data_IF_464760791971
#
_entry.id   IF_464760791971
#
_cell.length_a   1.000
_cell.length_b   1.000
_cell.length_c   1.000
_cell.angle_alpha   90.00
_cell.angle_beta   90.00
_cell.angle_gamma   90.00
#
_symmetry.space_group_name_H-M   'P 1'
#
loop_
_entity.id
_entity.type
_entity.pdbx_description
1 polymer ?
#
# COMPACT_ATOMS: atom_id res chain seq x y z
N UNK A 1 25.95 -41.96 67.87
CA UNK A 1 27.53 -42.29 67.05
C UNK A 1 27.15 -41.27 66.07
N UNK A 2 27.36 -39.72 65.81
CA UNK A 2 27.29 -38.90 65.25
C UNK A 2 27.93 -39.22 63.99
N UNK A 3 27.59 -39.30 62.67
CA UNK A 3 28.09 -39.35 61.53
C UNK A 3 28.73 -37.61 60.83
N UNK A 4 29.75 -37.47 61.09
CA UNK A 4 30.53 -36.17 60.93
C UNK A 4 30.57 -36.56 58.88
N UNK A 5 29.62 -35.34 58.51
CA UNK A 5 30.31 -35.88 56.80
C UNK A 5 31.64 -35.42 57.03
N UNK A 6 32.18 -35.82 56.55
CA UNK A 6 33.54 -34.87 55.80
C UNK A 6 33.81 -34.12 54.33
N UNK A 7 33.22 -32.88 54.87
CA UNK A 7 33.33 -32.04 53.70
C UNK A 7 34.31 -31.53 52.95
N UNK A 8 34.86 -31.65 52.11
CA UNK A 8 36.21 -31.26 51.49
C UNK A 8 36.80 -30.02 51.55
N UNK A 9 38.11 -29.68 52.07
CA UNK A 9 38.63 -28.69 52.87
C UNK A 9 37.61 -27.12 50.96
N UNK A 10 37.34 -26.53 51.61
CA UNK A 10 37.05 -25.41 50.81
C UNK A 10 38.26 -24.43 50.48
N UNK A 11 38.96 -25.06 48.78
CA UNK A 11 40.10 -23.99 48.69
C UNK A 11 39.40 -22.69 48.48
N UNK A 12 40.14 -21.84 48.75
CA UNK A 12 39.92 -20.01 48.93
C UNK A 12 40.68 -19.92 47.66
N UNK A 13 40.58 -19.36 47.15
CA UNK A 13 40.68 -18.87 45.28
C UNK A 13 41.86 -17.78 45.58
N UNK A 14 42.80 -18.07 44.89
CA UNK A 14 43.94 -16.58 44.80
C UNK A 14 43.13 -15.60 44.27
N UNK A 15 43.49 -14.23 44.74
CA UNK A 15 43.54 -12.90 44.49
C UNK A 15 43.45 -12.78 42.68
N UNK A 16 44.55 -13.46 41.76
CA UNK A 16 44.35 -13.39 40.49
C UNK A 16 43.29 -13.99 39.80
N UNK A 17 42.89 -15.16 40.61
CA UNK A 17 41.36 -15.79 40.09
C UNK A 17 40.37 -15.31 40.10
N UNK A 18 39.88 -14.53 41.08
CA UNK A 18 39.35 -13.80 41.66
C UNK A 18 39.02 -12.59 40.53
N UNK A 19 39.93 -12.13 40.34
CA UNK A 19 40.10 -10.63 39.65
C UNK A 19 40.19 -11.18 37.84
N UNK A 20 40.16 -12.16 37.64
CA UNK A 20 40.04 -12.73 35.99
C UNK A 20 37.72 -13.62 35.95
N UNK A 21 37.81 -13.67 37.40
CA UNK A 21 36.30 -14.21 37.55
C UNK A 21 35.58 -12.47 37.19
N UNK A 22 36.49 -11.82 38.29
CA UNK A 22 35.53 -10.58 38.21
C UNK A 22 35.45 -9.69 36.82
N UNK A 23 36.28 -10.21 36.34
CA UNK A 23 36.83 -9.60 34.67
C UNK A 23 35.76 -10.15 34.12
N UNK A 24 35.49 -10.86 33.82
CA UNK A 24 34.79 -11.85 33.20
C UNK A 24 33.37 -11.62 33.34
N UNK A 25 32.87 -11.62 34.42
CA UNK A 25 31.61 -11.19 34.93
C UNK A 25 31.01 -9.70 34.59
N UNK A 26 31.89 -8.86 34.49
CA UNK A 26 31.72 -7.52 34.26
C UNK A 26 31.61 -7.82 32.74
N UNK A 27 32.38 -8.71 31.59
CA UNK A 27 32.38 -8.69 30.50
C UNK A 27 31.32 -9.31 30.13
N UNK A 28 30.58 -9.85 30.47
CA UNK A 28 29.29 -10.91 30.39
C UNK A 28 27.98 -9.84 30.88
N UNK A 29 28.20 -9.22 32.02
CA UNK A 29 27.22 -8.14 31.96
C UNK A 29 26.81 -7.17 31.06
N UNK A 30 28.35 -6.69 30.55
CA UNK A 30 28.76 -5.31 29.86
C UNK A 30 28.19 -5.81 28.67
N UNK A 31 28.35 -6.58 28.22
CA UNK A 31 28.29 -7.28 26.43
C UNK A 31 26.32 -7.70 26.30
N UNK A 32 25.87 -8.35 27.52
CA UNK A 32 24.48 -8.35 27.59
C UNK A 32 23.69 -7.20 27.56
N UNK A 33 23.93 -6.40 28.30
CA UNK A 33 23.77 -4.77 28.84
C UNK A 33 23.68 -4.25 26.85
N UNK A 34 24.74 -3.79 26.46
CA UNK A 34 25.12 -3.26 25.26
C UNK A 34 23.41 -4.20 23.93
N UNK A 35 24.00 -5.61 24.45
CA UNK A 35 23.52 -7.27 23.48
C UNK A 35 21.53 -6.23 23.74
N UNK A 36 21.38 -6.19 24.39
CA UNK A 36 19.87 -5.94 25.08
C UNK A 36 19.52 -4.50 24.77
N UNK A 37 20.24 -3.64 24.92
CA UNK A 37 20.02 -2.03 24.33
C UNK A 37 19.74 -2.19 22.61
N UNK A 38 20.62 -2.56 21.86
CA UNK A 38 21.01 -2.93 20.81
C UNK A 38 19.90 -3.26 20.21
N UNK A 39 19.63 -4.38 20.52
CA UNK A 39 18.41 -5.26 20.21
C UNK A 39 16.86 -4.21 20.49
N UNK A 40 16.73 -3.78 21.48
CA UNK A 40 15.40 -2.78 21.81
C UNK A 40 15.67 -1.60 20.58
N UNK A 41 16.74 -1.00 20.69
CA UNK A 41 17.16 0.46 19.52
C UNK A 41 16.66 -0.18 18.11
N UNK A 42 16.83 -1.62 17.62
CA UNK A 42 16.60 -2.04 16.22
C UNK A 42 15.52 -1.93 16.34
N UNK A 43 14.86 -2.83 17.33
CA UNK A 43 13.08 -3.01 16.96
C UNK A 43 12.51 -2.14 17.40
N UNK A 44 12.84 -0.93 18.38
CA UNK A 44 12.37 -0.05 18.29
C UNK A 44 11.96 1.34 16.90
N UNK A 45 13.71 1.38 16.34
CA UNK A 45 13.73 1.70 14.62
C UNK A 45 12.62 0.83 14.04
N UNK A 46 12.56 -0.71 13.65
CA UNK A 46 11.77 -1.01 12.75
C UNK A 46 10.40 -0.71 12.84
N UNK A 47 9.96 -1.16 14.48
CA UNK A 47 8.48 -0.54 14.53
C UNK A 47 8.12 1.03 13.95
N UNK A 48 8.89 1.89 14.29
CA UNK A 48 8.64 3.33 13.95
C UNK A 48 8.60 3.32 12.08
N UNK A 49 9.49 2.24 11.44
CA UNK A 49 9.12 2.25 10.32
C UNK A 49 7.91 1.79 9.66
N UNK A 50 7.53 0.67 10.07
CA UNK A 50 6.61 -0.35 9.92
C UNK A 50 5.02 0.76 9.90
N UNK A 51 5.32 1.66 11.16
CA UNK A 51 4.34 2.60 11.19
C UNK A 51 4.10 3.72 10.31
N UNK A 52 5.33 4.06 9.99
CA UNK A 52 5.19 4.98 8.70
C UNK A 52 4.93 4.22 7.29
N UNK A 53 5.60 2.88 7.42
CA UNK A 53 4.90 2.77 6.13
C UNK A 53 3.51 2.04 5.84
N UNK A 54 2.50 1.94 6.91
CA UNK A 54 1.54 1.61 6.64
C UNK A 54 0.65 2.98 7.15
N UNK A 55 0.90 4.21 7.12
CA UNK A 55 0.61 4.96 6.85
C UNK A 55 0.66 6.33 5.80
N UNK A 56 1.50 5.63 4.45
CA UNK A 56 2.17 6.16 3.74
C UNK A 56 1.37 5.28 2.52
N UNK A 57 1.58 3.67 2.25
CA UNK A 57 1.23 2.75 1.97
C UNK A 57 0.60 1.82 2.29
N UNK A 58 -0.74 2.39 2.03
CA UNK A 58 -1.90 1.04 1.82
C UNK A 58 -1.80 0.07 1.55
N UNK A 59 -2.24 -1.16 1.68
CA UNK A 59 -2.13 -2.37 1.10
C UNK A 59 -3.90 -2.58 0.99
N UNK A 60 -4.28 -2.94 0.17
CA UNK A 60 -5.23 -3.40 -0.43
C UNK A 60 -5.56 -4.98 -0.95
N UNK A 61 -6.68 -5.04 -0.83
CA UNK A 61 -7.04 -7.08 -1.62
C UNK A 61 -7.78 -5.79 -2.81
N UNK A 62 -7.81 -6.69 -3.54
CA UNK A 62 -8.56 -6.51 -4.88
C UNK A 62 -10.10 -7.26 -4.89
N UNK A 63 -11.18 -6.86 -4.83
CA UNK A 63 -12.62 -7.67 -5.12
C UNK A 63 -13.37 -7.12 -6.54
N UNK A 64 -13.56 -8.49 -7.03
CA UNK A 64 -14.36 -8.34 -8.43
C UNK A 64 -13.26 -7.87 -9.77
N UNK A 65 -14.07 -7.95 -10.59
CA UNK A 65 -13.76 -8.23 -12.06
C UNK A 65 -12.96 -6.92 -13.38
N UNK A 66 -13.81 -5.89 -12.36
CA UNK A 66 -13.79 -4.51 -13.11
C UNK A 66 -12.19 -3.91 -13.42
N UNK A 67 -11.45 -4.45 -13.22
CA UNK A 67 -10.20 -3.91 -13.61
C UNK A 67 -9.27 -5.20 -14.48
N UNK A 68 -9.87 -6.09 -14.93
CA UNK A 68 -9.30 -6.95 -15.35
C UNK A 68 -9.43 -6.44 -16.90
N UNK A 69 -7.71 -7.03 -17.95
CA UNK A 69 -6.99 -8.01 -17.29
C UNK A 69 -5.75 -7.69 -16.35
N UNK A 70 -5.73 -6.40 -15.78
CA UNK A 70 -4.64 -5.05 -15.29
C UNK A 70 -4.51 -6.08 -13.60
N UNK A 71 -5.96 -6.00 -13.16
CA UNK A 71 -5.65 -6.59 -11.95
C UNK A 71 -7.04 -7.71 -11.32
N UNK A 72 -6.75 -8.80 -10.90
CA UNK A 72 -7.80 -9.89 -10.96
C UNK A 72 -8.29 -10.13 -9.43
N UNK A 73 -9.36 -10.36 -9.36
CA UNK A 73 -10.08 -10.74 -7.98
C UNK A 73 -8.83 -11.65 -6.96
N UNK A 74 -8.81 -10.74 -5.65
CA UNK A 74 -8.36 -11.33 -4.54
C UNK A 74 -6.70 -11.11 -4.54
N UNK A 75 -6.17 -10.47 -5.21
CA UNK A 75 -4.80 -10.06 -5.88
C UNK A 75 -4.42 -8.88 -4.92
N UNK A 76 -3.25 -8.86 -4.22
CA UNK A 76 -3.29 -7.71 -3.45
C UNK A 76 -2.11 -6.59 -3.90
N UNK A 77 -2.78 -5.46 -3.92
CA UNK A 77 -1.87 -4.20 -3.91
C UNK A 77 -1.37 -3.19 -3.02
N UNK A 78 -0.76 -2.61 -3.47
CA UNK A 78 0.22 -1.45 -2.35
C UNK A 78 -0.11 -0.24 -3.29
N UNK A 79 -0.07 0.48 -2.54
CA UNK A 79 -0.99 2.06 -2.80
C UNK A 79 -0.16 2.92 -2.15
N UNK A 80 0.18 4.09 -2.81
CA UNK A 80 1.24 5.34 -2.22
C UNK A 80 0.13 6.40 -2.46
N UNK A 81 0.26 6.81 -1.19
CA UNK A 81 -0.74 8.27 -0.91
C UNK A 81 0.23 9.38 -1.70
N UNK A 82 -0.52 9.86 -2.84
CA UNK A 82 0.26 10.73 -3.84
C UNK A 82 -1.29 11.53 -4.26
N UNK A 83 -0.72 12.76 -4.33
CA UNK A 83 -1.84 13.91 -5.15
C UNK A 83 -1.13 13.87 -6.90
N UNK A 84 0.01 13.55 -7.15
CA UNK A 84 0.35 14.03 -8.47
C UNK A 84 0.08 12.70 -9.47
N UNK A 85 -0.82 12.26 -10.00
CA UNK A 85 -2.07 11.50 -10.81
C UNK A 85 -1.47 11.46 -12.02
N UNK A 86 -0.87 10.76 -12.84
CA UNK A 86 -1.10 10.91 -14.66
C UNK A 86 -1.85 10.08 -15.63
N UNK A 87 -2.51 10.65 -16.22
CA UNK A 87 -3.22 9.73 -17.45
C UNK A 87 -2.38 7.97 -17.54
N UNK A 88 -3.26 7.03 -17.42
CA UNK A 88 -3.27 6.22 -16.95
C UNK A 88 -3.07 5.44 -15.76
N UNK A 89 -3.10 6.43 -14.52
CA UNK A 89 -2.43 6.02 -13.34
C UNK A 89 -3.83 5.23 -13.15
N UNK A 90 -3.50 3.64 -11.72
CA UNK A 90 -4.58 3.18 -11.31
C UNK A 90 -4.65 3.68 -9.76
N UNK A 91 -5.94 4.23 -9.65
CA UNK A 91 -5.84 4.51 -8.34
C UNK A 91 -6.71 4.04 -7.09
N UNK A 92 -6.68 4.17 -6.13
CA UNK A 92 -7.83 3.62 -5.10
C UNK A 92 -8.74 4.77 -4.81
N UNK A 93 -9.90 4.67 -4.21
CA UNK A 93 -10.88 5.78 -3.64
C UNK A 93 -12.02 5.17 -3.18
N UNK A 94 -12.47 6.17 -2.30
CA UNK A 94 -13.73 5.73 -1.36
C UNK A 94 -14.59 6.19 -2.03
N UNK A 95 -15.97 5.06 -1.87
CA UNK A 95 -17.03 5.24 -3.00
C UNK A 95 -17.73 4.74 -1.54
N UNK A 96 -19.40 5.52 -1.37
CA UNK A 96 -20.01 5.06 -0.31
C UNK A 96 -18.97 4.39 0.91
N UNK A 97 -19.41 2.99 1.28
CA UNK A 97 -18.19 2.30 2.80
C UNK A 97 -17.33 1.71 1.92
N UNK A 98 -16.61 1.59 0.38
CA UNK A 98 -16.41 0.51 -0.36
C UNK A 98 -15.26 1.40 -0.85
N UNK A 99 -13.91 0.99 -0.79
CA UNK A 99 -12.44 1.10 -1.89
C UNK A 99 -12.72 0.75 -3.07
N UNK A 100 -12.70 1.58 -4.13
CA UNK A 100 -12.76 1.03 -5.46
C UNK A 100 -11.30 1.32 -5.90
N UNK A 101 -11.08 0.72 -6.74
CA UNK A 101 -9.95 0.75 -7.85
C UNK A 101 -10.29 1.20 -8.76
N UNK A 102 -9.69 2.05 -9.96
CA UNK A 102 -10.07 2.49 -11.22
C UNK A 102 -8.72 3.16 -11.88
N UNK A 103 -8.94 3.35 -12.78
CA UNK A 103 -8.06 3.78 -14.16
C UNK A 103 -7.85 5.47 -14.05
N UNK A 104 -7.22 6.24 -13.84
CA UNK A 104 -7.12 8.11 -14.28
C UNK A 104 -7.27 7.72 -16.10
N UNK A 105 -8.55 8.29 -16.64
CA UNK A 105 -8.84 8.86 -18.02
C UNK A 105 -8.27 10.43 -18.10
N UNK A 106 -9.03 11.27 -17.62
CA UNK A 106 -9.00 12.17 -17.60
C UNK A 106 -8.98 13.04 -16.37
N UNK A 107 -8.76 14.62 -16.61
CA UNK A 107 -7.98 15.38 -15.34
C UNK A 107 -8.93 16.77 -15.53
N UNK A 108 -9.36 17.44 -13.80
CA UNK A 108 -10.19 18.67 -14.09
C UNK A 108 -9.96 19.87 -15.37
N UNK A 109 -11.33 19.99 -15.70
CA UNK A 109 -11.03 20.66 -17.31
C UNK A 109 -11.68 19.98 -18.12
N UNK A 110 -10.78 19.18 -18.30
CA UNK A 110 -10.61 17.89 -19.80
C UNK A 110 -12.05 17.37 -20.24
N UNK A 111 -12.47 16.96 -21.74
CA UNK A 111 -13.63 17.00 -22.38
C UNK A 111 -12.88 15.54 -22.61
N UNK A 112 -14.09 14.69 -21.91
CA UNK A 112 -14.16 13.01 -22.59
C UNK A 112 -15.02 12.84 -23.56
N UNK A 113 -14.90 12.13 -24.32
CA UNK A 113 -16.14 11.75 -25.38
C UNK A 113 -15.87 9.87 -25.98
N UNK A 114 -16.71 9.58 -26.09
CA UNK A 114 -16.62 8.17 -26.09
C UNK A 114 -17.21 7.69 -27.81
N UNK A 115 -17.05 6.96 -28.27
CA UNK A 115 -17.62 6.87 -29.87
C UNK A 115 -18.35 5.19 -29.64
N UNK A 116 -19.19 5.04 -30.90
CA UNK A 116 -20.21 3.24 -29.99
C UNK A 116 -19.01 1.81 -30.05
N UNK A 117 -17.77 2.45 -30.58
CA UNK A 117 -16.77 0.65 -30.35
C UNK A 117 -16.13 0.80 -29.21
N UNK A 118 -16.44 2.26 -28.25
CA UNK A 118 -15.49 2.30 -26.93
C UNK A 118 -14.37 2.79 -27.06
N UNK A 119 -13.92 3.47 -27.88
CA UNK A 119 -12.88 4.13 -27.65
C UNK A 119 -12.80 5.51 -27.13
N UNK A 120 -11.67 5.60 -26.59
CA UNK A 120 -11.71 7.43 -25.38
C UNK A 120 -11.49 8.40 -26.16
N UNK A 121 -12.03 9.41 -26.13
CA UNK A 121 -11.07 10.36 -26.40
C UNK A 121 -11.15 11.51 -25.29
N UNK A 122 -9.68 11.92 -25.35
CA UNK A 122 -9.68 13.28 -24.17
C UNK A 122 -9.34 14.47 -24.46
N UNK A 123 -9.87 15.32 -24.62
CA UNK A 123 -9.50 16.78 -25.56
C UNK A 123 -9.74 16.62 -26.96
N UNK A 124 -10.38 16.05 -27.84
CA UNK A 124 -10.34 15.30 -28.98
C UNK A 124 -9.32 14.73 -29.63
N UNK A 125 -8.40 14.21 -28.64
CA UNK A 125 -7.43 13.33 -29.25
C UNK A 125 -7.80 11.95 -28.41
N UNK A 126 -7.82 10.31 -29.30
CA UNK A 126 -7.94 9.27 -29.42
C UNK A 126 -6.71 8.76 -28.32
N UNK A 127 -7.10 8.09 -26.97
CA UNK A 127 -6.23 7.91 -26.04
C UNK A 127 -5.96 5.89 -26.04
N UNK A 128 -4.50 6.03 -26.25
CA UNK A 128 -3.86 5.13 -26.19
C UNK A 128 -4.38 4.15 -25.33
N UNK A 129 -5.15 3.04 -25.26
CA UNK A 129 -5.22 2.01 -24.29
C UNK A 129 -4.89 0.48 -24.43
N UNK A 130 -3.26 0.79 -24.39
CA UNK A 130 -2.97 -0.71 -24.27
C UNK A 130 -3.03 -2.00 -23.31
N UNK A 131 -4.02 -1.61 -22.26
CA UNK A 131 -4.02 -2.40 -20.85
C UNK A 131 -5.28 -2.96 -21.00
N UNK A 132 -6.05 -2.67 -22.36
CA UNK A 132 -7.68 -3.08 -22.61
C UNK A 132 -6.97 -4.46 -23.35
N UNK A 133 -7.86 -5.60 -22.85
CA UNK A 133 -8.48 -6.81 -23.48
C UNK A 133 -9.23 -6.51 -24.37
N UNK A 134 -10.34 -5.80 -24.15
CA UNK A 134 -11.59 -5.38 -25.03
C UNK A 134 -12.10 -4.13 -24.95
N UNK A 135 -12.44 -3.18 -25.95
CA UNK A 135 -13.04 -2.27 -25.74
C UNK A 135 -14.59 -2.43 -25.69
N UNK A 136 -15.43 -1.29 -24.75
CA UNK A 136 -16.44 -1.71 -25.14
C UNK A 136 -17.33 -0.32 -24.99
N UNK A 137 -17.94 0.20 -25.11
CA UNK A 137 -19.21 1.28 -24.73
C UNK A 137 -19.50 1.22 -22.60
N UNK A 138 -19.91 0.12 -22.73
CA UNK A 138 -20.35 0.20 -21.42
C UNK A 138 -21.73 0.63 -21.13
N UNK A 139 -22.06 0.94 -19.38
CA UNK A 139 -22.92 1.23 -19.09
C UNK A 139 -22.88 2.98 -18.79
N UNK A 140 -23.11 3.43 -20.02
CA UNK A 140 -22.71 4.97 -19.97
C UNK A 140 -24.62 5.61 -19.85
N UNK A 141 -25.01 6.72 -18.89
CA UNK A 141 -25.65 7.51 -18.62
C UNK A 141 -25.64 8.55 -18.96
N UNK A 142 -24.06 9.30 -18.98
CA UNK A 142 -24.00 10.55 -19.18
C UNK A 142 -24.05 11.56 -20.33
N UNK A 143 -23.98 12.61 -20.06
CA UNK A 143 -23.99 13.61 -21.86
C UNK A 143 -22.40 13.69 -21.98
N UNK A 144 -22.21 12.74 -23.56
CA UNK A 144 -21.39 13.06 -23.95
C UNK A 144 -21.10 14.25 -25.37
N UNK A 145 -20.09 15.04 -25.15
CA UNK A 145 -19.03 15.04 -24.63
C UNK A 145 -19.08 15.51 -22.81
N UNK A 146 -18.12 14.84 -22.45
CA UNK A 146 -18.49 15.51 -21.03
C UNK A 146 -17.50 16.30 -20.60
N UNK A 147 -17.16 17.04 -19.84
CA UNK A 147 -16.16 18.17 -19.11
C UNK A 147 -16.55 17.67 -17.62
N UNK A 148 -14.84 17.27 -17.21
CA UNK A 148 -14.55 16.72 -15.95
C UNK A 148 -14.76 18.03 -15.12
N UNK A 149 -15.27 18.45 -14.66
CA UNK A 149 -15.18 18.88 -13.07
C UNK A 149 -14.32 19.59 -12.44
N UNK A 150 -13.97 20.61 -12.32
CA UNK A 150 -12.54 21.41 -11.64
C UNK A 150 -12.84 20.28 -10.03
N UNK A 151 -11.53 20.26 -9.53
CA UNK A 151 -11.26 19.48 -8.39
C UNK A 151 -11.21 17.62 -8.62
N UNK A 152 -12.11 17.25 -9.58
CA UNK A 152 -12.22 15.76 -9.83
C UNK A 152 -11.52 15.07 -11.47
N UNK A 153 -11.72 13.81 -10.80
CA UNK A 153 -10.69 12.79 -12.09
C UNK A 153 -12.10 12.24 -12.64
N UNK A 154 -11.76 11.67 -13.55
CA UNK A 154 -12.87 10.81 -14.73
C UNK A 154 -11.94 9.54 -14.36
N UNK A 155 -12.92 8.47 -14.30
CA UNK A 155 -12.10 7.36 -13.76
C UNK A 155 -12.80 5.85 -14.96
N UNK A 156 -12.35 5.07 -15.29
CA UNK A 156 -12.52 4.11 -15.84
C UNK A 156 -11.90 2.84 -15.04
N UNK A 157 -12.74 1.90 -15.28
CA UNK A 157 -12.67 0.20 -15.50
C UNK A 157 -11.69 -0.53 -16.73
N UNK A 158 -10.79 -1.40 -16.49
CA UNK A 158 -10.28 -1.69 -17.42
C UNK A 158 -11.13 -2.71 -18.09
N UNK A 159 -12.27 -3.27 -17.32
CA UNK A 159 -13.09 -4.62 -17.76
C UNK A 159 -14.01 -3.54 -18.57
N UNK A 160 -14.26 -2.64 -19.49
CA UNK A 160 -14.95 -1.77 -20.31
C UNK A 160 -16.72 -1.73 -20.00
N UNK A 161 -17.06 -3.66 -20.10
CA UNK A 161 -18.18 -3.50 -20.51
C UNK A 161 -19.47 -3.97 -18.95
N UNK A 162 -18.24 -4.22 -17.94
CA UNK A 162 -18.91 -4.60 -16.19
C UNK A 162 -18.29 -3.81 -15.81
N UNK A 163 -17.70 -2.71 -15.84
CA UNK A 163 -17.27 -1.52 -14.70
C UNK A 163 -18.15 -0.70 -14.65
N UNK A 164 -18.63 -0.02 -13.60
CA UNK A 164 -19.19 0.66 -12.65
C UNK A 164 -18.17 2.06 -12.96
N UNK A 165 -18.26 2.57 -13.29
CA UNK A 165 -16.88 3.77 -13.27
C UNK A 165 -17.92 5.19 -13.56
N UNK A 166 -17.23 6.72 -13.81
CA UNK A 166 -17.37 7.59 -14.15
C UNK A 166 -18.11 7.68 -15.62
N UNK A 167 -18.55 6.95 -16.39
CA UNK A 167 -19.23 7.03 -17.46
C UNK A 167 -20.92 6.56 -16.67
N UNK A 168 -21.16 5.84 -15.60
CA UNK A 168 -22.33 5.99 -14.90
C UNK A 168 -22.40 7.31 -13.80
N UNK A 169 -23.26 7.95 -13.96
CA UNK A 169 -23.35 9.21 -13.15
C UNK A 169 -23.94 8.50 -11.42
N UNK A 170 -24.20 7.46 -11.32
CA UNK A 170 -24.21 6.84 -10.20
C UNK A 170 -22.62 6.96 -8.99
N UNK A 171 -21.66 6.56 -10.04
CA UNK A 171 -20.18 6.65 -9.28
C UNK A 171 -19.45 8.01 -9.71
N UNK A 172 -19.80 9.05 -10.74
CA UNK A 172 -19.44 9.98 -11.36
C UNK A 172 -18.05 10.23 -11.70
N UNK A 173 -17.62 11.39 -11.16
CA UNK A 173 -16.17 12.01 -11.31
C UNK A 173 -15.52 11.58 -9.86
N UNK A 174 -14.40 11.55 -9.37
CA UNK A 174 -13.72 11.64 -8.06
C UNK A 174 -13.15 12.40 -7.40
N UNK A 175 -13.56 12.87 -6.54
CA UNK A 175 -13.09 14.25 -5.89
C UNK A 175 -11.45 14.08 -5.23
N UNK A 176 -10.45 14.54 -5.49
CA UNK A 176 -9.55 14.35 -5.07
C UNK A 176 -9.32 13.81 -3.29
N UNK A 177 -10.21 14.28 -2.50
CA UNK A 177 -10.39 14.19 -0.98
C UNK A 177 -11.04 12.86 -1.10
N UNK A 178 -11.15 12.03 -1.74
CA UNK A 178 -11.76 10.49 -1.69
C UNK A 178 -10.79 9.60 -2.40
N UNK A 179 -9.89 10.21 -3.06
CA UNK A 179 -8.16 9.40 -3.63
C UNK A 179 -7.45 9.10 -2.16
N UNK A 180 -7.61 8.09 -2.05
CA UNK A 180 -6.58 6.84 -0.95
C UNK A 180 -5.70 6.70 -1.36
N UNK A 181 -4.83 6.41 -2.67
CA UNK A 181 -3.49 6.36 -3.32
C UNK A 181 -3.49 5.97 -4.97
N UNK A 182 -2.49 6.01 -5.07
CA UNK A 182 -1.96 5.65 -6.59
C UNK A 182 -1.15 4.16 -6.40
N UNK A 183 -1.86 3.67 -7.16
CA UNK A 183 -1.08 1.91 -7.16
C UNK A 183 0.21 1.97 -7.66
N UNK A 184 1.17 1.21 -7.07
CA UNK A 184 2.56 1.62 -7.36
C UNK A 184 3.51 -0.19 -7.57
N UNK A 185 2.64 -1.42 -6.72
CA UNK A 185 2.94 -2.54 -6.84
C UNK A 185 2.01 -3.38 -6.89
N UNK A 186 2.24 -4.15 -7.03
CA UNK A 186 1.08 -5.27 -7.40
C UNK A 186 1.88 -6.83 -7.11
#
# INVERSE_FOLDING_TARGET
>A
MSNKKNRPPVEIPSVAQLESELQRERYRRNYSRVLRSTLFTLVSVAAVAILIAMLFMPVLQIYGSSMSPCLEDGEIVVTLKRSDFEQGDVISFYYNNKILVKRVIAFPGDWVNLDAEGNVFVNGQKLEEPYLADKAYGDVNIQLPYQVPEGKYFVMGDHRSTSADSRNTAVGCVAEEQIVGKMVLR
#
